data_IF_570862694745
#
_entry.id   IF_570862694745
#
_cell.length_a   1.000
_cell.length_b   1.000
_cell.length_c   1.000
_cell.angle_alpha   90.00
_cell.angle_beta   90.00
_cell.angle_gamma   90.00
#
_symmetry.space_group_name_H-M   'P 1'
#
loop_
_entity.id
_entity.type
_entity.pdbx_description
1 polymer ?
#
# COMPACT_ATOMS: atom_id res chain seq x y z
N UNK A 1 14.24 5.42 16.22
CA UNK A 1 13.44 4.44 15.42
C UNK A 1 12.43 3.78 15.67
N UNK A 2 11.40 3.95 15.42
CA UNK A 2 10.06 3.59 15.30
C UNK A 2 9.29 2.26 14.93
N UNK A 3 10.46 1.95 13.66
CA UNK A 3 10.14 0.45 13.01
C UNK A 3 9.92 -0.79 13.74
N UNK A 4 10.93 -1.18 14.42
CA UNK A 4 11.04 -2.31 15.70
C UNK A 4 10.16 -2.37 16.30
N UNK A 5 9.51 -1.68 16.84
CA UNK A 5 8.01 -1.28 17.44
C UNK A 5 6.88 -1.41 17.04
N UNK A 6 6.59 -1.10 15.59
CA UNK A 6 5.42 -1.27 14.63
C UNK A 6 5.63 -2.50 14.04
N UNK A 7 6.91 -3.07 14.02
CA UNK A 7 7.15 -4.33 12.72
C UNK A 7 5.61 -5.02 13.12
N UNK A 8 5.44 -5.45 14.61
CA UNK A 8 4.24 -6.31 14.66
C UNK A 8 2.70 -5.97 13.60
N UNK A 9 2.67 -4.71 13.57
CA UNK A 9 1.25 -4.06 12.90
C UNK A 9 1.45 -3.93 12.02
N UNK A 10 2.41 -3.86 11.22
CA UNK A 10 3.05 -4.56 9.81
C UNK A 10 2.03 -5.92 9.29
N UNK A 11 3.15 -6.72 10.05
CA UNK A 11 3.68 -8.00 9.57
C UNK A 11 1.82 -8.65 10.35
N UNK A 12 0.60 -8.19 11.13
CA UNK A 12 -0.52 -7.99 10.77
C UNK A 12 -1.53 -7.52 9.97
N UNK A 13 -0.92 -6.43 9.27
CA UNK A 13 -1.64 -6.28 8.27
C UNK A 13 -1.62 -7.02 6.92
N UNK A 14 0.14 -7.89 7.06
CA UNK A 14 0.50 -8.38 5.85
C UNK A 14 -0.23 -9.83 5.55
N UNK A 15 -0.47 -10.06 7.14
CA UNK A 15 -1.59 -11.54 7.40
C UNK A 15 -2.88 -11.42 7.08
N UNK A 16 -3.33 -9.92 7.36
CA UNK A 16 -4.82 -9.67 6.40
C UNK A 16 -4.38 -9.36 4.85
N UNK A 17 -3.58 -8.86 4.26
CA UNK A 17 -3.57 -9.13 2.98
C UNK A 17 -3.73 -10.72 2.21
N UNK A 18 -3.27 -11.02 3.06
CA UNK A 18 -2.19 -12.72 2.63
C UNK A 18 -4.35 -13.83 2.77
N UNK A 19 -4.98 -13.67 3.26
CA UNK A 19 -5.93 -13.87 3.79
C UNK A 19 -7.25 -13.42 2.79
N UNK A 20 -7.19 -11.74 2.06
CA UNK A 20 -7.66 -11.51 1.49
C UNK A 20 -7.57 -11.84 -0.05
N UNK A 21 -6.43 -12.17 -0.31
CA UNK A 21 -5.72 -12.36 -1.89
C UNK A 21 -5.95 -13.69 -2.07
N UNK A 22 -6.43 -14.65 -1.19
CA UNK A 22 -6.25 -16.08 -1.36
C UNK A 22 -7.25 -16.33 -2.79
N UNK A 23 -6.74 -17.47 -3.30
CA UNK A 23 -7.60 -17.77 -4.83
C UNK A 23 -7.51 -16.49 -5.77
N UNK A 24 -6.30 -15.58 -5.39
CA UNK A 24 -6.90 -14.58 -6.55
C UNK A 24 -5.36 -14.49 -7.23
N UNK A 25 -4.87 -14.16 -8.52
CA UNK A 25 -3.53 -14.01 -9.17
C UNK A 25 -2.84 -12.32 -8.77
N UNK A 26 -2.45 -12.31 -8.08
CA UNK A 26 -1.91 -10.82 -7.50
C UNK A 26 -0.46 -10.16 -7.98
N UNK A 27 -0.19 -10.26 -8.84
CA UNK A 27 0.94 -9.52 -9.51
C UNK A 27 1.82 -8.88 -8.74
N UNK A 28 1.28 -7.66 -8.04
CA UNK A 28 1.73 -6.48 -7.13
C UNK A 28 1.01 -6.00 -6.36
N UNK A 29 1.35 -5.33 -5.18
CA UNK A 29 0.55 -4.50 -4.29
C UNK A 29 1.31 -3.17 -4.23
N UNK A 30 0.29 -2.29 -4.68
CA UNK A 30 0.78 -0.85 -4.19
C UNK A 30 -0.17 0.04 -2.93
N UNK A 31 0.77 0.12 -2.05
CA UNK A 31 0.47 0.80 -0.90
C UNK A 31 0.14 2.29 -0.87
N UNK A 32 -0.98 2.79 -0.38
CA UNK A 32 -1.21 3.91 -0.48
C UNK A 32 -2.09 4.45 0.90
N UNK A 33 -2.30 5.62 1.07
CA UNK A 33 -2.56 6.55 2.32
C UNK A 33 -1.63 6.93 3.28
N UNK A 34 -1.73 7.65 4.73
CA UNK A 34 -0.91 8.32 5.39
C UNK A 34 -0.11 7.35 6.15
N UNK A 35 -0.70 6.18 6.63
CA UNK A 35 0.47 5.12 7.04
C UNK A 35 1.58 4.50 6.36
N UNK A 36 1.78 4.20 4.97
CA UNK A 36 2.64 4.08 3.95
C UNK A 36 3.76 5.23 3.90
N UNK A 37 3.62 6.21 4.64
CA UNK A 37 4.76 7.15 4.68
C UNK A 37 5.76 6.23 5.53
N UNK A 38 5.34 6.04 6.30
CA UNK A 38 6.18 5.11 7.11
C UNK A 38 7.42 4.21 6.38
N UNK A 39 8.93 4.64 6.62
CA UNK A 39 9.66 4.04 5.30
C UNK A 39 9.96 2.22 5.70
N UNK A 40 10.02 1.79 5.24
CA UNK A 40 10.57 0.28 5.26
C UNK A 40 9.15 -0.88 5.35
N UNK A 41 8.18 -0.13 5.17
CA UNK A 41 6.61 -1.05 5.39
C UNK A 41 6.35 -1.84 4.32
N UNK A 42 6.82 -1.02 2.95
CA UNK A 42 6.75 -2.15 1.53
C UNK A 42 7.50 -3.47 1.85
N UNK A 43 8.67 -3.48 2.38
CA UNK A 43 9.89 -4.49 2.34
C UNK A 43 9.19 -5.79 3.40
N UNK A 44 8.41 -5.17 4.38
CA UNK A 44 7.51 -6.07 5.60
C UNK A 44 6.83 -6.52 4.53
N UNK A 45 6.08 -6.05 3.94
CA UNK A 45 4.86 -6.46 3.69
C UNK A 45 5.17 -7.37 2.37
N UNK A 46 6.53 -7.07 1.58
CA UNK A 46 6.84 -7.91 0.39
C UNK A 46 7.46 -9.37 0.72
N UNK A 47 7.92 -9.28 2.13
CA UNK A 47 8.95 -10.24 2.84
C UNK A 47 7.81 -11.02 3.17
N UNK A 48 6.35 -10.63 3.75
CA UNK A 48 5.75 -11.22 4.56
C UNK A 48 4.33 -12.35 3.04
N UNK A 49 4.14 -11.31 2.50
CA UNK A 49 3.30 -12.05 1.21
C UNK A 49 3.70 -12.40 0.17
N UNK A 50 5.31 -12.07 -0.15
CA UNK A 50 6.01 -12.82 -1.29
C UNK A 50 5.79 -12.18 -2.61
N UNK A 51 4.95 -11.24 -2.68
CA UNK A 51 4.47 -10.02 -3.90
C UNK A 51 5.45 -8.86 -3.83
N UNK A 52 5.38 -8.61 -5.28
CA UNK A 52 6.48 -7.45 -5.32
C UNK A 52 5.01 -6.25 -4.90
N UNK A 53 5.86 -5.09 -4.01
CA UNK A 53 5.28 -4.38 -2.94
C UNK A 53 5.63 -2.98 -3.57
N UNK A 54 5.28 -1.99 -3.64
CA UNK A 54 5.89 -0.68 -3.72
C UNK A 54 4.67 0.67 -3.49
N UNK A 55 5.28 1.42 -2.99
CA UNK A 55 4.23 2.37 -2.95
C UNK A 55 5.13 3.91 -4.25
N UNK A 56 4.10 5.38 -4.04
CA UNK A 56 4.37 5.85 -4.86
C UNK A 56 4.97 7.02 -4.14
N UNK A 57 6.15 7.82 -4.07
CA UNK A 57 6.54 9.33 -3.54
C UNK A 57 5.52 9.42 -2.11
N UNK A 58 4.86 9.99 -2.49
CA UNK A 58 4.28 10.66 -1.72
C UNK A 58 2.50 9.83 -1.80
N UNK A 59 2.10 9.20 -0.93
CA UNK A 59 0.96 7.79 -0.82
C UNK A 59 0.13 8.31 -0.06
N UNK A 60 -0.05 9.07 1.10
CA UNK A 60 -1.00 10.35 1.31
C UNK A 60 -1.62 10.60 0.36
N UNK A 61 -1.71 11.31 -0.99
CA UNK A 61 -2.42 11.70 -1.60
C UNK A 61 -2.95 11.17 -3.07
N UNK A 62 -3.08 10.07 -2.78
CA UNK A 62 -3.35 8.77 -4.05
C UNK A 62 -4.77 8.70 -4.24
N UNK A 63 -5.49 8.89 -2.68
CA UNK A 63 -7.00 9.35 -2.92
C UNK A 63 -7.55 10.70 -2.80
N UNK A 64 -6.89 11.43 -2.21
CA UNK A 64 -7.55 12.79 -2.32
C UNK A 64 -7.45 13.08 -4.18
N UNK A 65 -6.08 12.73 -4.73
CA UNK A 65 -6.07 13.16 -6.07
C UNK A 65 -7.07 12.85 -6.92
N UNK A 66 -7.26 10.86 -6.67
CA UNK A 66 -7.97 10.28 -7.36
C UNK A 66 -9.70 10.89 -7.27
N UNK A 67 -9.95 11.40 -6.28
CA UNK A 67 -11.34 12.33 -6.01
C UNK A 67 -11.25 13.43 -6.61
N UNK A 68 -9.87 14.46 -6.68
CA UNK A 68 -9.99 15.53 -7.22
C UNK A 68 -10.38 15.38 -9.17
N UNK A 69 -9.95 14.19 -9.60
CA UNK A 69 -9.48 13.79 -10.94
C UNK A 69 -11.15 13.21 -11.64
N UNK A 70 -12.02 12.23 -10.23
CA UNK A 70 -13.12 11.91 -10.76
C UNK A 70 -14.15 13.53 -10.66
N UNK A 71 -14.05 14.36 -9.96
CA UNK A 71 -14.78 15.23 -10.05
C UNK A 71 -14.60 16.75 -11.29
N UNK A 72 -13.65 16.27 -11.88
CA UNK A 72 -13.38 17.11 -13.11
C UNK A 72 -13.75 16.19 -14.74
N UNK A 73 -14.58 16.85 -15.17
CA UNK A 73 -15.55 16.56 -16.56
C UNK A 73 -14.19 16.32 -17.94
N UNK A 74 -12.69 17.05 -17.87
CA UNK A 74 -11.50 16.43 -18.36
C UNK A 74 -11.03 16.02 -17.80
N UNK A 75 -11.37 14.87 -18.50
CA UNK A 75 -10.28 13.19 -18.41
C UNK A 75 -9.59 12.92 -19.27
N UNK A 76 -8.54 13.40 -19.86
CA UNK A 76 -7.41 12.78 -20.74
C UNK A 76 -7.81 13.25 -21.90
N UNK A 77 -7.78 14.33 -23.13
CA UNK A 77 -6.74 14.62 -24.22
C UNK A 77 -5.40 14.45 -23.47
#
# INVERSE_FOLDING_TARGET
ELLPVLKPVVEKVSSIINEHIEGHDVKEISLVGGTCCLTGIEEIIQKQTGIYTHKPQNPMFVTPLGIALSCTKEIIE
#
